data_IF_029492428008
#
_entry.id   IF_029492428008
#
_cell.length_a   1.000
_cell.length_b   1.000
_cell.length_c   1.000
_cell.angle_alpha   90.00
_cell.angle_beta   90.00
_cell.angle_gamma   90.00
#
_symmetry.space_group_name_H-M   'P 1'
#
loop_
_entity.id
_entity.type
_entity.pdbx_description
1 polymer ?
#
# COMPACT_ATOMS: atom_id res chain seq x y z
N UNK A 1 -10.76 -10.58 -33.46
CA UNK A 1 -11.16 -9.28 -32.77
C UNK A 1 -11.73 -9.94 -31.61
N UNK A 2 -12.15 -10.98 -30.96
CA UNK A 2 -12.30 -11.43 -29.53
C UNK A 2 -11.27 -11.84 -28.79
N UNK A 3 -10.10 -12.17 -29.42
CA UNK A 3 -8.49 -12.86 -28.88
C UNK A 3 -7.64 -11.62 -28.58
N UNK A 4 -7.49 -10.50 -29.92
CA UNK A 4 -6.93 -9.29 -29.01
C UNK A 4 -7.07 -8.60 -27.90
N UNK A 5 -8.49 -8.53 -27.61
CA UNK A 5 -9.47 -7.48 -26.44
C UNK A 5 -9.28 -8.91 -25.03
N UNK A 6 -8.79 -9.92 -25.10
CA UNK A 6 -8.62 -10.92 -24.22
C UNK A 6 -7.19 -11.09 -23.78
N UNK A 7 -6.15 -10.70 -25.12
CA UNK A 7 -4.81 -10.37 -24.43
C UNK A 7 -4.39 -9.09 -23.91
N UNK A 8 -5.53 -7.78 -24.66
CA UNK A 8 -5.22 -6.48 -24.04
C UNK A 8 -5.44 -6.77 -22.31
N UNK A 9 -6.84 -7.42 -22.13
CA UNK A 9 -7.17 -7.79 -20.71
C UNK A 9 -6.20 -8.19 -19.63
N UNK A 10 -5.83 -9.63 -20.10
CA UNK A 10 -5.06 -10.01 -19.43
C UNK A 10 -3.85 -9.63 -19.09
N UNK A 11 -2.96 -8.84 -20.19
CA UNK A 11 -1.99 -8.38 -19.98
C UNK A 11 -1.92 -6.84 -19.01
N UNK A 12 -3.36 -6.54 -18.98
CA UNK A 12 -3.65 -5.11 -17.93
C UNK A 12 -3.39 -5.44 -16.53
N UNK A 13 -4.51 -6.42 -16.30
CA UNK A 13 -4.44 -7.21 -14.96
C UNK A 13 -3.41 -7.87 -14.32
N UNK A 14 -2.23 -8.70 -15.43
CA UNK A 14 -0.60 -8.81 -14.98
C UNK A 14 0.54 -7.68 -14.65
N UNK A 15 0.42 -6.79 -15.43
CA UNK A 15 1.09 -5.73 -15.13
C UNK A 15 0.66 -4.80 -13.99
N UNK A 16 -0.64 -4.53 -13.62
CA UNK A 16 -1.59 -3.68 -12.95
C UNK A 16 -1.10 -4.71 -11.51
N UNK A 17 -1.35 -5.98 -11.64
CA UNK A 17 -0.71 -6.95 -10.36
C UNK A 17 0.71 -6.83 -10.02
N UNK A 18 1.79 -7.07 -10.91
CA UNK A 18 3.27 -7.36 -10.46
C UNK A 18 3.57 -5.68 -9.84
N UNK A 19 2.86 -4.54 -10.18
CA UNK A 19 3.24 -3.25 -10.14
C UNK A 19 2.61 -3.40 -8.28
N UNK A 20 1.40 -3.64 -8.06
CA UNK A 20 1.00 -3.78 -6.77
C UNK A 20 1.74 -4.37 -6.07
N UNK A 21 2.28 -5.31 -6.23
CA UNK A 21 3.18 -5.83 -5.70
C UNK A 21 4.84 -5.22 -5.33
N UNK A 22 4.99 -4.90 -6.56
CA UNK A 22 6.48 -4.05 -6.36
C UNK A 22 5.94 -2.71 -5.87
N UNK A 23 5.44 -2.00 -5.79
CA UNK A 23 5.18 -1.09 -4.70
C UNK A 23 4.25 -1.31 -3.21
N UNK A 24 4.09 -2.51 -3.19
CA UNK A 24 3.65 -2.73 -1.61
C UNK A 24 4.74 -3.54 -0.91
N UNK A 25 5.47 -4.22 -1.61
CA UNK A 25 6.93 -4.49 -0.53
C UNK A 25 8.03 -3.62 -0.71
N UNK A 26 8.15 -2.57 -1.55
CA UNK A 26 8.22 -1.41 -1.23
C UNK A 26 7.77 -0.51 -0.44
N UNK A 27 7.07 -0.37 0.16
CA UNK A 27 5.92 0.57 0.96
C UNK A 27 5.85 -0.19 1.79
N UNK A 28 6.12 -1.56 2.67
CA UNK A 28 6.32 -2.23 3.81
C UNK A 28 7.79 -2.06 4.03
N UNK A 29 8.58 -2.37 2.91
CA UNK A 29 10.35 -1.97 3.48
C UNK A 29 10.58 -0.39 4.16
N UNK A 30 9.69 0.66 3.57
CA UNK A 30 10.27 2.08 4.19
C UNK A 30 9.31 2.21 5.76
N UNK A 31 8.20 1.60 5.56
CA UNK A 31 7.52 2.13 6.65
C UNK A 31 7.64 1.12 7.80
N UNK A 32 8.58 0.00 7.99
CA UNK A 32 9.25 -0.94 8.67
C UNK A 32 10.52 -0.03 9.30
N UNK A 33 10.96 0.32 8.13
CA UNK A 33 12.85 0.88 8.40
C UNK A 33 12.55 2.05 9.16
N UNK A 34 11.35 3.11 8.86
CA UNK A 34 10.74 4.27 9.94
C UNK A 34 10.71 4.02 10.62
N UNK A 35 9.36 2.71 11.22
CA UNK A 35 9.23 2.43 12.52
C UNK A 35 10.31 1.27 13.29
N UNK A 36 11.28 1.15 12.58
CA UNK A 36 12.70 0.94 13.80
C UNK A 36 13.49 2.14 13.75
N UNK A 37 13.11 3.30 12.89
CA UNK A 37 14.22 4.63 13.38
C UNK A 37 13.61 5.07 14.64
N UNK A 38 12.35 5.23 14.42
CA UNK A 38 11.15 5.98 15.55
C UNK A 38 11.77 5.00 16.62
N UNK A 39 11.38 3.86 16.79
CA UNK A 39 11.59 3.15 18.16
C UNK A 39 13.09 3.50 18.94
N UNK A 40 14.11 3.30 18.00
CA UNK A 40 15.33 3.56 18.37
C UNK A 40 15.24 5.17 18.87
N UNK A 41 14.73 6.10 18.28
CA UNK A 41 14.50 7.42 18.60
C UNK A 41 14.05 7.68 20.08
N UNK A 42 12.65 7.04 20.02
CA UNK A 42 12.15 6.98 21.23
C UNK A 42 12.78 6.43 22.40
N UNK A 43 13.92 5.04 22.68
CA UNK A 43 14.57 4.30 23.19
C UNK A 43 15.81 5.92 24.19
N UNK A 44 16.43 6.44 23.26
CA UNK A 44 17.46 6.68 23.10
C UNK A 44 17.77 8.44 23.11
N UNK A 45 16.12 8.92 22.48
CA UNK A 45 16.49 10.31 22.22
C UNK A 45 16.09 11.28 23.42
N UNK A 46 16.42 12.57 23.17
CA UNK A 46 16.12 13.18 24.66
C UNK A 46 14.32 13.60 24.14
N UNK A 47 14.37 13.91 25.53
CA UNK A 47 13.33 13.88 26.03
C UNK A 47 12.12 15.07 25.34
N UNK A 48 12.75 16.20 24.88
CA UNK A 48 11.53 16.54 23.48
C UNK A 48 11.78 16.30 22.70
N UNK A 49 12.29 15.07 22.10
CA UNK A 49 11.73 14.37 20.80
C UNK A 49 11.14 12.96 21.01
N UNK A 50 10.62 12.66 22.19
CA UNK A 50 10.04 11.58 22.74
C UNK A 50 8.48 11.58 22.63
N UNK A 51 7.73 12.44 22.87
CA UNK A 51 6.46 13.26 22.58
C UNK A 51 6.12 12.66 21.12
N UNK A 52 7.04 13.85 20.57
CA UNK A 52 7.06 13.14 18.87
C UNK A 52 7.24 12.12 18.28
N UNK A 53 8.10 11.60 18.44
CA UNK A 53 8.11 10.19 18.11
C UNK A 53 7.26 8.98 18.57
N UNK A 54 6.64 9.64 19.66
CA UNK A 54 5.37 8.77 19.96
C UNK A 54 3.89 8.77 19.13
N UNK A 55 3.76 10.28 18.64
CA UNK A 55 3.15 10.57 17.97
C UNK A 55 3.10 10.17 16.10
N UNK A 56 4.02 10.48 15.53
CA UNK A 56 4.78 9.69 14.53
C UNK A 56 4.35 7.93 14.35
N UNK A 57 4.93 7.27 15.83
CA UNK A 57 4.89 6.18 15.47
C UNK A 57 3.10 5.60 15.14
N UNK A 58 2.82 5.76 16.30
CA UNK A 58 0.91 5.96 16.01
C UNK A 58 0.72 6.12 14.77
N UNK A 59 0.96 7.41 14.07
CA UNK A 59 0.23 7.74 13.05
C UNK A 59 0.94 6.82 11.74
N UNK A 60 2.29 6.50 12.44
CA UNK A 60 2.38 6.08 11.00
C UNK A 60 2.20 4.25 11.17
N UNK A 61 2.22 3.67 12.29
CA UNK A 61 1.50 2.32 12.28
C UNK A 61 -0.05 2.36 12.07
N UNK A 62 -0.88 3.27 12.01
CA UNK A 62 -2.31 3.28 11.71
C UNK A 62 -2.23 3.62 10.08
N UNK A 63 -1.34 4.49 9.82
CA UNK A 63 -1.23 5.15 8.10
C UNK A 63 -0.65 3.73 6.94
N UNK A 64 0.35 3.19 7.91
CA UNK A 64 0.73 1.86 7.06
C UNK A 64 -0.23 1.03 6.98
N UNK A 65 -0.60 0.36 7.91
CA UNK A 65 -2.01 -0.62 8.05
C UNK A 65 -3.42 -0.48 7.22
N UNK A 66 -3.52 1.02 7.14
CA UNK A 66 -4.87 1.26 6.56
C UNK A 66 -4.19 1.81 5.26
N UNK A 67 -3.20 2.05 4.85
CA UNK A 67 -2.87 1.95 2.99
C UNK A 67 -2.50 0.68 2.83
N UNK A 68 -2.17 -0.19 3.07
CA UNK A 68 -0.97 -1.31 3.20
C UNK A 68 -2.54 -2.03 2.80
N UNK A 69 -3.92 -2.58 3.78
CA UNK A 69 -4.48 -3.08 4.07
C UNK A 69 -6.38 -2.63 3.39
N UNK A 70 -6.16 -1.51 3.31
CA UNK A 70 -7.29 -0.77 2.80
C UNK A 70 -6.90 -0.62 1.38
N UNK A 71 -6.05 -0.44 0.80
CA UNK A 71 -5.49 0.24 -0.51
C UNK A 71 -5.57 -1.11 -1.71
N UNK A 72 -5.31 -2.66 -1.19
CA UNK A 72 -5.07 -3.67 -2.15
C UNK A 72 -6.59 -4.01 -2.79
N UNK A 73 -7.69 -4.02 -1.55
CA UNK A 73 -8.85 -4.43 -1.36
C UNK A 73 -9.76 -3.60 -2.38
N UNK A 74 -9.19 -2.22 -2.04
CA UNK A 74 -10.18 -1.34 -3.10
C UNK A 74 -9.98 -1.67 -4.46
N UNK A 75 -8.65 -1.54 -4.58
CA UNK A 75 -8.39 -1.98 -6.77
C UNK A 75 -9.56 -2.77 -6.72
N UNK A 76 -9.30 -3.94 -6.33
CA UNK A 76 -10.61 -4.84 -6.89
C UNK A 76 -11.75 -4.71 -6.80
N UNK A 77 -11.86 -3.91 -5.86
CA UNK A 77 -13.67 -3.21 -5.75
C UNK A 77 -14.03 -2.58 -6.61
N UNK A 78 -13.01 -1.61 -6.94
CA UNK A 78 -13.25 -0.59 -7.98
C UNK A 78 -13.12 -1.28 -9.64
N UNK A 79 -12.23 -2.42 -9.83
CA UNK A 79 -12.57 -3.01 -10.98
C UNK A 79 -13.62 -3.91 -11.04
N UNK A 80 -13.97 -4.50 -10.16
CA UNK A 80 -15.55 -4.98 -10.20
C UNK A 80 -16.59 -3.96 -9.89
N UNK A 81 -16.36 -2.60 -10.03
CA UNK A 81 -17.91 -1.51 -10.22
C UNK A 81 -17.44 -0.93 -11.99
N UNK A 82 -16.31 -1.44 -12.06
CA UNK A 82 -15.88 -0.71 -13.85
C UNK A 82 -16.43 -1.89 -14.57
N UNK A 83 -15.92 -2.95 -14.02
CA UNK A 83 -16.61 -4.34 -15.00
C UNK A 83 -18.54 -3.81 -15.00
N UNK A 84 -18.88 -3.66 -14.07
CA UNK A 84 -20.44 -3.94 -14.58
C UNK A 84 -20.89 -2.61 -14.95
N UNK A 85 -19.88 -1.57 -15.38
CA UNK A 85 -20.55 -0.30 -16.08
C UNK A 85 -20.11 -1.00 -17.49
N UNK A 86 -19.00 -1.67 -17.86
CA UNK A 86 -19.20 -2.33 -19.49
C UNK A 86 -19.85 -3.36 -19.83
N UNK A 87 -20.82 -3.46 -19.51
CA UNK A 87 -22.14 -4.17 -20.04
C UNK A 87 -20.90 -5.56 -21.15
N UNK A 88 -20.57 -5.84 -20.49
CA UNK A 88 -20.29 -7.74 -21.07
C UNK A 88 -20.98 -8.66 -20.10
#
# INVERSE_FOLDING_TARGET
MIDEVQVEVVLVETIVGDSINQTFVRSINTSLTTLLALAVLYAIGPEVTKHFSLALLVGITAGTYSSVFLGSPLLVTVEGWQNKKRGV
#
